data_IF_985277330364
#
_entry.id   IF_985277330364
#
_cell.length_a   1.000
_cell.length_b   1.000
_cell.length_c   1.000
_cell.angle_alpha   90.00
_cell.angle_beta   90.00
_cell.angle_gamma   90.00
#
_symmetry.space_group_name_H-M   'P 1'
#
loop_
_entity.id
_entity.type
_entity.pdbx_description
1 polymer ?
#
# COMPACT_ATOMS: atom_id res chain seq x y z
N UNK A 1 2.74 13.95 -9.96
CA UNK A 1 1.91 13.86 -11.02
C UNK A 1 1.06 12.51 -11.00
N UNK A 2 -0.14 12.31 -10.65
CA UNK A 2 -0.41 11.34 -10.79
C UNK A 2 -0.57 10.45 -11.97
N UNK A 3 -0.18 8.74 -11.77
CA UNK A 3 -0.28 8.02 -13.23
C UNK A 3 -1.53 8.46 -13.66
N UNK A 4 -2.00 8.91 -14.56
CA UNK A 4 -3.33 9.25 -14.99
C UNK A 4 -3.41 7.86 -15.77
N UNK A 5 -4.04 6.96 -14.89
CA UNK A 5 -4.90 5.81 -15.89
C UNK A 5 -6.04 6.28 -16.16
N UNK A 6 -6.66 6.20 -17.40
CA UNK A 6 -7.23 6.98 -18.17
C UNK A 6 -8.26 6.10 -17.95
N UNK A 7 -9.61 7.01 -17.70
CA UNK A 7 -10.91 6.71 -17.31
C UNK A 7 -11.44 5.31 -18.56
N UNK A 8 -10.75 4.26 -18.59
CA UNK A 8 -11.39 3.21 -19.81
C UNK A 8 -11.99 3.26 -18.91
N UNK A 9 -13.54 3.26 -19.45
CA UNK A 9 -14.78 2.18 -19.34
C UNK A 9 -14.55 1.19 -19.76
N UNK A 10 -14.15 0.22 -18.88
CA UNK A 10 -14.25 -1.54 -18.94
C UNK A 10 -15.84 -1.98 -18.66
N UNK A 11 -16.22 -2.90 -19.97
CA UNK A 11 -17.44 -3.49 -19.90
C UNK A 11 -17.43 -3.94 -18.17
N UNK A 12 -18.49 -4.48 -17.96
CA UNK A 12 -18.32 -5.55 -16.76
C UNK A 12 -18.38 -6.96 -17.32
N UNK A 13 -18.20 -7.15 -18.64
CA UNK A 13 -18.05 -8.56 -19.03
C UNK A 13 -16.18 -8.64 -19.27
N UNK A 14 -15.53 -7.54 -19.52
CA UNK A 14 -14.65 -7.26 -19.98
C UNK A 14 -13.56 -7.33 -18.52
N UNK A 15 -14.39 -6.81 -17.60
CA UNK A 15 -13.59 -6.61 -15.93
C UNK A 15 -13.37 -8.05 -15.49
N UNK A 16 -14.68 -8.98 -15.53
CA UNK A 16 -14.94 -10.47 -15.34
C UNK A 16 -13.43 -11.28 -15.73
N UNK A 17 -13.45 -11.06 -17.31
CA UNK A 17 -12.92 -11.78 -17.99
C UNK A 17 -11.37 -11.05 -17.31
N UNK A 18 -10.42 -10.12 -17.34
CA UNK A 18 -9.75 -10.09 -16.62
C UNK A 18 -9.15 -10.24 -15.06
N UNK A 19 -10.50 -10.57 -14.01
CA UNK A 19 -10.63 -11.30 -13.31
C UNK A 19 -10.08 -12.73 -12.77
N UNK A 20 -10.97 -13.18 -14.00
CA UNK A 20 -10.71 -14.82 -14.19
C UNK A 20 -9.59 -15.09 -15.07
N UNK A 21 -8.43 -14.30 -15.78
CA UNK A 21 -7.44 -14.84 -16.24
C UNK A 21 -6.09 -14.53 -15.05
N UNK A 22 -6.23 -13.41 -14.25
CA UNK A 22 -5.30 -13.47 -12.88
C UNK A 22 -5.59 -14.06 -11.91
N UNK A 23 -6.73 -14.83 -11.70
CA UNK A 23 -7.02 -15.53 -11.36
C UNK A 23 -6.29 -17.29 -11.27
N UNK A 24 -7.02 -17.31 -12.48
CA UNK A 24 -6.21 -18.53 -13.15
C UNK A 24 -4.60 -18.65 -13.23
N UNK A 25 -4.18 -17.15 -12.85
CA UNK A 25 -2.74 -17.05 -12.89
C UNK A 25 -2.05 -17.51 -11.32
N UNK A 26 -2.64 -17.01 -10.68
CA UNK A 26 -2.33 -17.01 -9.32
C UNK A 26 -2.56 -18.76 -8.75
N UNK A 27 -3.44 -19.04 -8.83
CA UNK A 27 -3.96 -20.37 -9.31
C UNK A 27 -2.94 -21.62 -9.83
N UNK A 28 -2.33 -21.01 -10.97
CA UNK A 28 -1.00 -21.83 -11.36
C UNK A 28 0.54 -21.90 -11.00
N UNK A 29 0.38 -20.21 -10.74
CA UNK A 29 1.33 -20.06 -9.00
C UNK A 29 1.30 -20.20 -7.69
N UNK A 30 0.11 -21.09 -7.45
CA UNK A 30 -0.02 -21.97 -6.21
C UNK A 30 0.10 -20.26 -5.19
N UNK A 31 -0.33 -19.45 -5.45
CA UNK A 31 -0.84 -17.96 -4.64
C UNK A 31 -1.99 -17.39 -4.25
N UNK A 32 -2.13 -17.22 -3.37
CA UNK A 32 -3.59 -16.14 -3.10
C UNK A 32 -3.47 -15.10 -3.07
N UNK A 33 -4.78 -14.32 -2.83
CA UNK A 33 -4.63 -12.91 -2.40
C UNK A 33 -4.24 -12.52 -1.36
N UNK A 34 -3.57 -11.53 -0.57
CA UNK A 34 -3.82 -11.26 0.49
C UNK A 34 -4.35 -10.23 0.54
N UNK A 35 -5.21 -9.45 1.28
CA UNK A 35 -5.94 -8.48 1.48
C UNK A 35 -4.87 -7.57 3.07
N UNK A 36 -4.32 -6.38 2.80
CA UNK A 36 -3.65 -6.13 3.51
C UNK A 36 -3.93 -4.52 4.08
N UNK A 37 -4.06 -4.33 5.60
CA UNK A 37 -4.06 -3.16 5.80
C UNK A 37 -2.91 -2.40 6.50
N UNK A 38 -3.02 -0.83 6.87
CA UNK A 38 -1.87 -0.11 6.38
C UNK A 38 -1.63 0.25 8.38
N UNK A 39 -2.47 1.00 8.92
CA UNK A 39 -2.36 1.55 10.21
C UNK A 39 -2.57 0.86 11.23
N UNK A 40 -2.01 0.39 11.93
CA UNK A 40 -1.76 -0.71 12.92
C UNK A 40 -1.71 -1.30 12.77
N UNK A 41 -1.37 -2.11 11.35
CA UNK A 41 -1.37 -3.54 10.44
C UNK A 41 0.45 -3.43 10.20
N UNK A 42 0.93 -2.88 9.38
CA UNK A 42 2.13 -2.39 8.82
C UNK A 42 3.08 -1.48 9.11
N UNK A 43 2.28 -0.55 9.67
CA UNK A 43 2.89 0.69 9.84
C UNK A 43 1.97 1.71 10.93
N UNK A 44 2.66 2.25 11.60
CA UNK A 44 2.58 3.28 12.36
C UNK A 44 2.44 5.14 12.50
N UNK A 45 1.27 5.70 11.95
CA UNK A 45 1.53 7.15 11.46
C UNK A 45 1.08 7.89 12.08
N UNK A 46 0.98 8.91 12.22
CA UNK A 46 1.27 10.13 13.08
C UNK A 46 0.61 11.37 12.33
N UNK A 47 0.38 12.66 12.36
CA UNK A 47 0.13 14.12 11.97
C UNK A 47 0.12 14.81 13.08
N UNK A 48 0.45 14.64 14.22
CA UNK A 48 0.55 15.32 15.86
C UNK A 48 1.53 16.52 15.01
N UNK A 49 1.00 17.80 15.09
CA UNK A 49 2.25 18.76 15.32
C UNK A 49 3.24 18.78 16.59
N UNK A 50 2.67 18.66 17.74
CA UNK A 50 3.54 17.87 18.84
C UNK A 50 4.31 16.99 19.07
N UNK A 51 4.69 16.44 17.90
CA UNK A 51 5.41 15.14 17.63
C UNK A 51 6.55 15.26 17.11
N UNK A 52 7.86 14.96 18.25
CA UNK A 52 9.14 15.46 18.07
C UNK A 52 9.79 14.02 17.58
N UNK A 53 10.16 13.63 16.73
CA UNK A 53 10.50 11.89 16.29
C UNK A 53 11.72 11.67 17.46
N UNK A 54 11.67 10.86 18.29
CA UNK A 54 12.19 10.66 18.98
C UNK A 54 13.66 9.43 18.48
N UNK A 55 13.30 9.20 16.87
CA UNK A 55 13.92 8.19 17.10
C UNK A 55 14.52 8.46 15.15
N UNK A 56 15.73 7.82 14.71
CA UNK A 56 16.29 8.01 13.33
C UNK A 56 15.12 6.93 12.29
N UNK A 57 14.28 5.90 13.31
CA UNK A 57 13.46 5.11 12.25
C UNK A 57 12.12 5.54 11.60
N UNK A 58 12.13 6.88 12.50
CA UNK A 58 11.17 7.28 11.68
C UNK A 58 10.73 8.38 10.41
N UNK A 59 10.12 7.95 9.44
CA UNK A 59 9.84 8.91 8.32
C UNK A 59 9.18 9.49 7.96
N UNK A 60 9.58 10.70 7.69
CA UNK A 60 8.47 12.24 7.44
C UNK A 60 7.94 12.78 6.26
N UNK A 61 7.13 12.85 5.79
CA UNK A 61 7.02 13.01 4.54
C UNK A 61 5.94 14.09 4.82
N UNK A 62 5.46 15.11 3.81
CA UNK A 62 4.47 16.28 3.44
C UNK A 62 3.58 15.65 2.43
N UNK A 63 2.36 15.00 2.50
CA UNK A 63 1.03 14.57 1.32
C UNK A 63 0.49 16.29 1.32
N UNK A 64 0.41 15.96 0.27
CA UNK A 64 -0.34 17.89 -0.89
C UNK A 64 -1.82 16.86 -0.40
N UNK A 65 -2.42 17.56 0.49
CA UNK A 65 -3.69 17.26 0.82
C UNK A 65 -4.55 18.93 0.85
N UNK A 66 -5.62 19.05 1.13
CA UNK A 66 -6.11 20.30 0.69
C UNK A 66 -5.40 21.18 1.98
N UNK A 67 -4.87 20.93 3.01
CA UNK A 67 -3.74 21.19 4.24
C UNK A 67 -2.32 20.52 3.72
N UNK A 68 -1.53 21.38 3.74
CA UNK A 68 -0.30 21.00 3.66
C UNK A 68 0.41 19.85 4.97
N UNK A 69 -0.01 18.58 5.30
CA UNK A 69 0.16 18.31 6.76
C UNK A 69 1.66 17.17 6.71
N UNK A 70 2.15 17.12 7.37
CA UNK A 70 3.57 16.28 7.44
C UNK A 70 3.07 15.47 8.28
N UNK A 71 3.58 14.16 7.79
CA UNK A 71 2.88 12.73 8.36
C UNK A 71 4.55 12.12 8.98
N UNK A 72 4.72 11.68 10.14
CA UNK A 72 5.49 10.86 10.46
C UNK A 72 4.97 9.60 10.36
N UNK A 73 5.87 8.58 10.18
CA UNK A 73 5.74 7.01 9.87
C UNK A 73 6.64 5.91 10.42
N UNK A 74 6.30 4.98 11.28
CA UNK A 74 7.08 3.96 11.92
C UNK A 74 6.79 3.24 10.86
N UNK A 75 8.05 2.15 10.37
CA UNK A 75 7.47 1.31 9.57
C UNK A 75 7.19 0.07 11.73
N UNK A 76 6.40 -1.18 10.86
CA UNK A 76 6.51 -2.05 12.16
C UNK A 76 8.29 -3.06 11.55
N UNK A 77 8.49 -3.02 12.91
CA UNK A 77 9.43 -3.99 12.53
C UNK A 77 9.68 -5.51 11.74
N UNK A 78 10.43 -5.51 11.16
CA UNK A 78 10.31 -7.02 9.99
C UNK A 78 9.58 -6.82 9.01
N UNK A 79 8.51 -5.94 8.64
CA UNK A 79 7.59 -5.74 7.37
C UNK A 79 8.22 -5.92 6.21
N UNK A 80 9.08 -5.45 5.85
CA UNK A 80 9.97 -5.78 4.33
C UNK A 80 10.22 -7.63 4.69
N UNK A 81 10.35 -7.90 5.77
CA UNK A 81 11.47 -9.03 5.70
C UNK A 81 9.77 -9.99 5.56
N UNK A 82 8.88 -9.86 6.31
CA UNK A 82 7.33 -10.52 6.57
C UNK A 82 6.87 -10.34 4.93
N UNK A 83 6.61 -9.53 4.36
CA UNK A 83 6.62 -9.16 2.46
C UNK A 83 7.12 -9.69 2.01
N UNK A 84 8.20 -10.12 1.66
CA UNK A 84 9.13 -10.88 1.39
C UNK A 84 9.32 -11.97 1.37
N UNK A 85 9.25 -12.70 2.47
CA UNK A 85 9.03 -14.27 2.88
C UNK A 85 7.66 -14.59 2.22
N UNK A 86 6.50 -13.70 2.62
CA UNK A 86 5.02 -14.13 1.60
C UNK A 86 5.03 -13.77 0.25
N UNK A 87 5.92 -13.24 -0.46
CA UNK A 87 6.13 -12.82 -2.05
C UNK A 87 5.92 -13.98 -2.43
N UNK A 88 6.25 -15.30 -2.25
CA UNK A 88 5.90 -16.51 -3.27
C UNK A 88 4.85 -16.85 -2.85
N UNK A 89 4.02 -16.29 -1.93
CA UNK A 89 2.59 -17.47 -1.54
C UNK A 89 1.65 -16.88 -2.02
N UNK A 90 1.50 -15.46 -1.69
CA UNK A 90 0.43 -14.22 -1.33
C UNK A 90 0.69 -12.99 -3.08
N UNK A 91 -0.12 -12.46 -3.77
CA UNK A 91 -0.43 -11.56 -4.09
C UNK A 91 -1.13 -10.37 -3.15
N UNK A 92 -0.41 -9.58 -3.14
CA UNK A 92 -0.40 -8.44 -2.00
C UNK A 92 -1.54 -6.74 -2.73
N UNK A 93 -2.96 -6.85 -1.75
CA UNK A 93 -3.44 -5.89 -2.17
C UNK A 93 -3.72 -5.35 -1.09
N UNK A 94 -3.21 -3.46 -1.17
CA UNK A 94 -3.66 -2.83 -0.31
C UNK A 94 -5.10 -2.41 0.26
N UNK A 95 -5.84 -2.36 1.50
CA UNK A 95 -6.80 -1.99 1.97
C UNK A 95 -6.68 -1.41 3.15
N UNK A 96 -6.96 -0.20 3.12
CA UNK A 96 -7.07 0.88 4.29
C UNK A 96 -8.07 1.62 4.14
N UNK A 97 -8.33 2.47 5.41
CA UNK A 97 -9.05 3.43 5.29
C UNK A 97 -8.81 4.83 4.93
N UNK A 98 -6.94 4.76 4.84
CA UNK A 98 -6.44 5.97 4.39
C UNK A 98 -6.22 6.39 2.86
N UNK A 99 -6.55 7.78 2.58
CA UNK A 99 -6.69 8.16 1.34
C UNK A 99 -5.47 7.86 0.35
N UNK A 100 -6.00 7.37 -1.13
CA UNK A 100 -4.87 7.14 -2.17
C UNK A 100 -3.45 7.60 -2.24
N UNK A 101 -3.13 9.36 -2.00
CA UNK A 101 -1.97 9.79 -1.72
C UNK A 101 -0.95 9.45 -0.78
N UNK A 102 -1.98 9.09 0.42
CA UNK A 102 -1.58 8.63 1.46
C UNK A 102 -0.40 6.89 1.52
N UNK A 103 -2.06 6.03 0.82
CA UNK A 103 -1.72 4.36 0.80
C UNK A 103 -0.47 4.31 -0.32
N UNK A 104 -0.28 5.12 -1.22
CA UNK A 104 1.15 4.87 -2.00
C UNK A 104 2.39 5.55 -1.67
N UNK A 105 2.07 6.54 -0.92
CA UNK A 105 3.44 7.00 -0.22
C UNK A 105 3.45 5.80 0.53
N UNK A 106 2.76 4.54 1.39
CA UNK A 106 3.57 3.88 2.20
C UNK A 106 3.79 2.64 1.72
N UNK A 107 2.91 2.66 0.34
CA UNK A 107 3.48 1.52 -0.53
C UNK A 107 4.99 1.42 -1.18
N UNK A 108 5.20 2.96 -1.20
CA UNK A 108 6.67 2.96 -1.51
C UNK A 108 7.95 3.23 -0.63
N UNK A 109 7.29 2.82 0.45
CA UNK A 109 8.12 2.86 2.23
C UNK A 109 8.06 1.58 2.07
N UNK A 110 7.11 0.88 2.10
CA UNK A 110 7.33 -0.62 2.20
C UNK A 110 8.03 -1.84 1.13
N UNK A 111 7.79 -1.21 -0.08
CA UNK A 111 7.97 -2.18 -1.20
C UNK A 111 8.30 -0.79 -2.59
N UNK A 112 9.18 -0.39 -2.70
CA UNK A 112 10.35 0.65 -3.53
C UNK A 112 10.52 0.11 -4.65
N UNK A 113 10.09 -1.17 -4.77
CA UNK A 113 10.82 -2.01 -6.43
C UNK A 113 9.46 -2.41 -7.19
#
# INVERSE_FOLDING_TARGET
>A
MEPSFPSVKITAEETLRYDNEDLKLLLRKRKLYLLVDLDQTLVHTTNSKNYYPPSSDIISYQLYTQMRQTFHTKLRPGVKEFLTNLRSLYQFHIVTFGNRPYANTIAKLIDPD
#
